data_IF_225213760124
#
_entry.id   IF_225213760124
#
_cell.length_a   1.000
_cell.length_b   1.000
_cell.length_c   1.000
_cell.angle_alpha   90.00
_cell.angle_beta   90.00
_cell.angle_gamma   90.00
#
_symmetry.space_group_name_H-M   'P 1'
#
loop_
_entity.id
_entity.type
_entity.pdbx_description
1 polymer ?
#
# COMPACT_ATOMS: atom_id res chain seq x y z
N UNK A 1 10.21 -3.48 -17.67
CA UNK A 1 8.59 -3.57 -18.03
C UNK A 1 8.83 -2.10 -17.51
N UNK A 2 8.57 -0.76 -18.03
CA UNK A 2 8.28 0.63 -17.71
C UNK A 2 7.22 0.53 -16.52
N UNK A 3 7.80 1.73 -15.38
CA UNK A 3 6.35 1.80 -14.63
C UNK A 3 5.08 2.06 -14.57
N UNK A 4 4.86 1.88 -16.19
CA UNK A 4 3.41 2.20 -16.56
C UNK A 4 2.77 1.07 -16.45
N UNK A 5 2.75 -0.06 -16.15
CA UNK A 5 2.24 -1.40 -15.90
C UNK A 5 1.79 -1.50 -14.83
N UNK A 6 1.25 -0.88 -13.74
CA UNK A 6 0.20 -0.74 -13.01
C UNK A 6 -0.97 -1.25 -13.63
N UNK A 7 -1.43 -2.29 -12.89
CA UNK A 7 -2.77 -2.68 -13.29
C UNK A 7 -3.81 -2.01 -13.62
N UNK A 8 -4.61 -2.32 -14.42
CA UNK A 8 -5.80 -1.40 -15.06
C UNK A 8 -6.67 -1.62 -14.21
N UNK A 9 -7.52 -0.59 -13.60
CA UNK A 9 -8.74 -0.54 -13.24
C UNK A 9 -9.94 -0.40 -14.37
N UNK A 10 -10.23 -2.07 -14.61
CA UNK A 10 -11.15 -2.47 -15.55
C UNK A 10 -12.48 -2.07 -15.72
N UNK A 11 -13.05 -1.67 -14.33
CA UNK A 11 -14.75 -1.17 -14.20
C UNK A 11 -14.70 0.62 -14.35
N UNK A 12 -13.28 1.35 -14.59
CA UNK A 12 -13.35 2.48 -15.25
C UNK A 12 -12.93 2.38 -16.74
N UNK A 13 -12.03 1.68 -16.65
CA UNK A 13 -11.90 1.33 -18.36
C UNK A 13 -12.84 1.37 -18.96
N UNK A 14 -13.87 0.07 -18.79
CA UNK A 14 -14.88 -0.09 -19.29
C UNK A 14 -16.20 1.30 -19.85
N UNK A 15 -15.91 2.27 -18.68
CA UNK A 15 -17.18 3.30 -19.27
C UNK A 15 -16.78 4.58 -19.09
N UNK A 16 -16.10 4.43 -20.43
CA UNK A 16 -15.30 6.09 -20.42
C UNK A 16 -16.38 7.06 -20.03
N UNK A 17 -17.40 7.35 -20.40
CA UNK A 17 -18.49 8.31 -20.46
C UNK A 17 -19.14 8.21 -18.94
N UNK A 18 -18.32 7.76 -17.84
CA UNK A 18 -18.35 7.17 -16.18
C UNK A 18 -20.21 7.52 -16.47
N UNK A 19 -21.05 6.52 -17.10
CA UNK A 19 -22.66 6.56 -16.92
C UNK A 19 -23.20 5.80 -15.66
N UNK A 20 -22.09 4.85 -15.00
CA UNK A 20 -22.50 3.87 -14.49
C UNK A 20 -21.52 3.90 -13.54
N UNK A 21 -19.91 4.53 -13.55
CA UNK A 21 -19.39 4.69 -12.53
C UNK A 21 -18.55 5.89 -12.52
N UNK A 22 -18.25 6.54 -11.30
CA UNK A 22 -17.25 8.00 -11.15
C UNK A 22 -16.15 6.70 -10.14
N UNK A 23 -14.92 7.39 -10.26
CA UNK A 23 -13.66 7.14 -10.15
C UNK A 23 -13.42 8.23 -9.29
N UNK A 24 -13.00 7.43 -7.55
CA UNK A 24 -12.66 8.79 -6.71
C UNK A 24 -11.00 8.09 -6.00
N UNK A 25 -10.25 8.57 -6.80
CA UNK A 25 -8.98 8.75 -5.41
C UNK A 25 -8.50 9.65 -4.64
N UNK A 26 -7.68 9.26 -3.20
CA UNK A 26 -6.62 10.26 -2.77
C UNK A 26 -5.51 10.01 -2.85
N UNK A 27 -5.20 8.95 -3.75
CA UNK A 27 -3.37 8.83 -4.25
C UNK A 27 -3.89 8.92 -5.55
N UNK A 28 -2.60 9.72 -6.05
CA UNK A 28 -2.27 10.11 -7.86
C UNK A 28 -0.95 9.21 -8.14
N UNK A 29 -1.03 8.02 -8.73
CA UNK A 29 -0.07 7.72 -9.53
C UNK A 29 0.26 8.06 -10.81
N UNK A 30 0.92 7.18 -11.35
CA UNK A 30 0.75 7.52 -12.83
C UNK A 30 -0.10 7.17 -13.66
N UNK A 31 -0.89 6.11 -13.28
CA UNK A 31 -1.99 5.57 -13.79
C UNK A 31 -2.95 6.51 -13.84
N UNK A 32 -3.84 6.92 -12.25
CA UNK A 32 -4.32 7.98 -11.99
C UNK A 32 -4.15 9.51 -13.07
N UNK A 33 -3.22 9.66 -12.69
CA UNK A 33 -3.06 10.97 -13.88
C UNK A 33 -3.14 10.94 -15.09
N UNK A 34 -3.00 9.55 -15.58
CA UNK A 34 -3.82 9.34 -16.67
C UNK A 34 -5.28 8.84 -17.69
N UNK A 35 -5.87 8.86 -16.38
CA UNK A 35 -7.23 8.77 -15.81
C UNK A 35 -7.99 10.13 -15.99
N UNK A 36 -6.88 11.11 -14.88
CA UNK A 36 -7.58 12.29 -14.74
C UNK A 36 -7.17 13.35 -15.66
N UNK A 37 -5.88 12.86 -16.78
CA UNK A 37 -6.36 13.91 -18.29
C UNK A 37 -6.98 13.42 -19.07
N UNK A 38 -7.83 12.33 -18.95
CA UNK A 38 -9.17 12.45 -19.24
C UNK A 38 -10.71 12.28 -18.62
N UNK A 39 -10.05 12.96 -17.75
CA UNK A 39 -11.65 13.38 -16.95
C UNK A 39 -12.46 11.88 -16.33
N UNK A 40 -11.58 11.05 -16.27
CA UNK A 40 -12.10 9.54 -15.62
C UNK A 40 -12.22 9.33 -14.24
N UNK A 41 -10.49 10.18 -13.34
CA UNK A 41 -10.48 10.12 -11.98
C UNK A 41 -10.84 11.50 -11.31
N UNK A 42 -11.42 11.25 -9.73
CA UNK A 42 -11.53 12.56 -9.26
C UNK A 42 -10.93 12.92 -8.35
N UNK A 43 -9.43 13.66 -8.11
CA UNK A 43 -9.04 13.65 -6.98
C UNK A 43 -9.49 14.31 -5.50
N UNK A 44 -9.12 13.73 -4.43
CA UNK A 44 -9.50 13.96 -3.33
C UNK A 44 -8.07 14.14 -2.68
N UNK A 45 -7.50 15.81 -2.29
CA UNK A 45 -6.57 16.44 -1.87
C UNK A 45 -7.03 15.80 -0.14
N UNK A 46 -5.93 14.85 0.26
CA UNK A 46 -5.88 15.01 1.81
C UNK A 46 -4.51 13.98 2.26
N UNK A 47 -3.81 14.46 3.52
CA UNK A 47 -2.76 13.83 3.91
C UNK A 47 -3.24 12.80 4.39
N UNK A 48 -2.20 11.53 4.22
CA UNK A 48 -2.87 9.84 4.59
C UNK A 48 -3.25 9.79 6.21
N UNK A 49 -2.72 10.22 7.27
CA UNK A 49 -2.97 10.60 8.26
C UNK A 49 -4.79 11.03 8.45
N UNK A 50 -5.36 11.80 7.74
CA UNK A 50 -6.71 11.67 7.83
C UNK A 50 -7.80 11.10 6.88
N UNK A 51 -6.89 9.82 6.43
CA UNK A 51 -7.71 9.29 5.47
C UNK A 51 -8.81 8.23 6.75
N UNK A 52 -8.81 8.05 7.82
CA UNK A 52 -9.50 7.20 9.01
C UNK A 52 -11.03 8.47 9.32
N UNK A 53 -10.55 9.41 9.26
CA UNK A 53 -11.14 10.95 9.12
C UNK A 53 -12.12 11.08 8.46
N UNK A 54 -11.71 11.49 7.11
CA UNK A 54 -12.59 11.22 5.73
C UNK A 54 -13.50 10.29 6.04
N UNK A 55 -13.37 8.73 5.91
CA UNK A 55 -13.89 7.61 5.97
C UNK A 55 -15.33 7.79 6.92
N UNK A 56 -15.13 8.24 8.75
CA UNK A 56 -15.97 8.95 9.37
C UNK A 56 -16.87 9.48 9.00
N UNK A 57 -16.52 11.04 8.56
CA UNK A 57 -17.17 11.79 8.28
C UNK A 57 -17.87 12.38 6.98
N UNK A 58 -17.14 11.80 6.09
CA UNK A 58 -17.30 12.33 4.66
C UNK A 58 -17.58 11.34 3.57
N UNK A 59 -17.28 10.07 3.56
CA UNK A 59 -17.73 8.95 3.12
C UNK A 59 -18.33 7.89 3.60
N UNK A 60 -19.97 7.86 3.35
CA UNK A 60 -20.82 6.74 3.39
C UNK A 60 -20.16 5.25 2.60
N UNK A 61 -19.65 4.45 3.27
CA UNK A 61 -19.37 3.37 3.01
C UNK A 61 -20.57 2.47 2.15
N UNK A 62 -20.87 2.28 1.66
CA UNK A 62 -22.07 0.95 1.51
C UNK A 62 -21.46 -0.28 1.07
N UNK A 63 -20.05 -0.52 0.48
CA UNK A 63 -20.06 -2.41 0.65
C UNK A 63 -18.59 -1.89 0.28
N UNK A 64 -17.81 -2.41 1.26
CA UNK A 64 -16.53 -2.65 1.33
C UNK A 64 -15.67 -4.07 0.57
N UNK A 65 -14.97 -3.37 -0.42
CA UNK A 65 -14.27 -5.27 -0.91
C UNK A 65 -12.75 -5.04 -0.42
N UNK A 66 -12.82 -6.07 0.02
CA UNK A 66 -11.45 -6.78 0.44
C UNK A 66 -10.37 -7.39 0.64
N UNK A 67 -9.17 -7.62 -0.12
CA UNK A 67 -8.35 -8.13 -0.11
C UNK A 67 -7.84 -8.65 1.22
N UNK A 68 -8.12 -10.09 1.51
CA UNK A 68 -7.21 -10.77 2.75
C UNK A 68 -6.28 -11.72 2.23
N UNK A 69 -5.26 -12.13 3.67
CA UNK A 69 -4.92 -13.67 3.33
C UNK A 69 -5.61 -14.79 3.40
N UNK A 70 -5.11 -15.66 3.44
CA UNK A 70 -5.91 -17.46 3.58
C UNK A 70 -6.24 -17.13 5.02
N UNK A 71 -6.97 -17.85 6.07
CA UNK A 71 -7.18 -17.56 7.49
C UNK A 71 -6.38 -18.16 8.16
N UNK A 72 -6.00 -17.76 9.18
CA UNK A 72 -5.12 -19.20 10.31
C UNK A 72 -6.50 -20.33 10.24
N UNK A 73 -5.67 -20.82 11.66
CA UNK A 73 -6.28 -22.38 12.32
C UNK A 73 -7.85 -21.25 13.43
N UNK A 74 -7.63 -20.24 13.52
CA UNK A 74 -8.68 -19.58 14.56
C UNK A 74 -9.36 -18.82 13.26
N UNK A 75 -9.26 -18.41 11.92
CA UNK A 75 -9.86 -18.02 11.36
C UNK A 75 -9.49 -16.19 11.48
N UNK A 76 -8.59 -16.15 11.30
CA UNK A 76 -7.72 -14.83 11.38
C UNK A 76 -7.00 -14.46 9.82
N UNK A 77 -7.49 -13.53 9.11
CA UNK A 77 -7.33 -12.98 7.91
C UNK A 77 -5.89 -11.93 8.31
N UNK A 78 -5.27 -12.22 7.46
CA UNK A 78 -4.37 -10.66 7.50
C UNK A 78 -4.53 -9.68 6.54
N UNK A 79 -4.83 -8.42 6.77
CA UNK A 79 -5.05 -7.33 5.71
C UNK A 79 -4.10 -6.79 5.03
N UNK A 80 -3.33 -7.88 4.30
CA UNK A 80 -2.82 -7.73 2.88
C UNK A 80 -1.54 -6.90 3.43
N UNK A 81 -0.28 -6.03 2.19
CA UNK A 81 0.71 -5.59 2.58
C UNK A 81 0.83 -3.73 2.96
N UNK A 82 -0.99 -3.26 3.14
CA UNK A 82 -1.00 -1.70 3.18
C UNK A 82 -1.85 -1.99 4.20
N UNK A 83 -2.24 -1.53 5.78
CA UNK A 83 -3.00 -1.28 6.93
C UNK A 83 -3.22 -0.07 6.80
N UNK A 84 -3.90 1.25 6.57
CA UNK A 84 -4.06 2.44 6.71
C UNK A 84 -5.10 2.71 7.09
N UNK A 85 -6.54 2.35 6.46
CA UNK A 85 -8.18 2.34 6.98
C UNK A 85 -8.72 1.86 7.12
N UNK A 86 -8.27 0.21 6.87
CA UNK A 86 -9.15 -1.07 6.64
C UNK A 86 -10.31 -1.03 7.92
N UNK A 87 -9.77 -0.80 8.75
CA UNK A 87 -10.26 -0.92 10.37
C UNK A 87 -11.46 0.10 10.25
N UNK A 88 -11.43 1.27 9.91
CA UNK A 88 -12.56 2.38 9.70
C UNK A 88 -13.34 2.43 8.74
N UNK A 89 -13.11 1.65 7.80
CA UNK A 89 -13.33 1.14 6.59
C UNK A 89 -14.57 0.20 7.01
N UNK A 90 -14.05 -0.54 7.55
CA UNK A 90 -15.63 -1.75 7.96
C UNK A 90 -16.50 -1.33 9.37
N UNK A 91 -15.75 -0.59 10.01
CA UNK A 91 -16.66 -0.31 10.97
C UNK A 91 -17.82 1.19 10.02
N UNK A 92 -17.53 1.23 9.30
CA UNK A 92 -18.23 2.08 8.69
C UNK A 92 -18.74 1.62 7.18
N UNK A 93 -18.46 0.42 6.84
CA UNK A 93 -19.31 -0.29 6.08
C UNK A 93 -20.78 -0.53 6.26
N UNK A 94 -21.93 -0.74 5.16
CA UNK A 94 -22.81 -1.24 5.38
C UNK A 94 -22.73 -2.86 4.86
N UNK A 95 -21.62 -3.36 4.06
CA UNK A 95 -21.85 -4.62 3.62
C UNK A 95 -20.15 -4.34 3.49
N UNK A 96 -19.30 -6.04 4.30
CA UNK A 96 -17.89 -6.22 4.06
C UNK A 96 -17.69 -7.11 3.31
N UNK A 97 -16.92 -7.26 2.18
CA UNK A 97 -16.98 -8.61 1.28
C UNK A 97 -15.61 -8.80 1.75
N UNK A 98 -14.77 -10.02 1.98
CA UNK A 98 -13.56 -10.37 2.47
C UNK A 98 -13.09 -11.29 0.71
N UNK A 99 -11.96 -10.60 0.19
CA UNK A 99 -11.52 -11.47 -0.97
C UNK A 99 -10.43 -12.09 -0.57
N UNK A 100 -10.92 -13.69 -0.31
CA UNK A 100 -9.48 -13.91 0.35
C UNK A 100 -8.28 -14.13 -1.14
N UNK A 101 -6.93 -14.03 -0.50
CA UNK A 101 -5.52 -14.14 -1.79
C UNK A 101 -4.80 -15.05 -0.92
N UNK A 102 -4.23 -16.03 -1.65
CA UNK A 102 -3.15 -16.83 -0.70
C UNK A 102 -1.62 -16.38 -0.88
N UNK A 103 -1.79 -15.44 -2.28
CA UNK A 103 -0.39 -14.34 -2.24
C UNK A 103 -0.52 -13.38 -1.55
N UNK A 104 -1.13 -13.09 -0.45
CA UNK A 104 -1.05 -12.10 0.25
C UNK A 104 -0.55 -12.38 1.70
N UNK A 105 0.60 -11.53 2.31
CA UNK A 105 1.56 -12.39 2.96
C UNK A 105 0.28 -12.12 4.78
N UNK A 106 0.95 -12.63 5.10
CA UNK A 106 0.21 -12.58 7.04
C UNK A 106 1.12 -11.35 8.08
N UNK A 107 0.82 -10.38 7.92
CA UNK A 107 1.51 -9.24 8.42
C UNK A 107 1.45 -9.10 10.61
N UNK A 108 2.55 -8.96 10.66
CA UNK A 108 2.66 -9.25 12.29
C UNK A 108 2.39 -7.88 12.69
N UNK A 109 1.90 -7.71 13.64
CA UNK A 109 1.57 -5.94 14.67
C UNK A 109 1.22 -6.31 16.12
N UNK A 110 1.58 -5.44 17.23
CA UNK A 110 0.89 -5.37 18.40
C UNK A 110 0.27 -5.15 18.56
N UNK A 111 -1.14 -4.37 18.36
CA UNK A 111 -2.34 -4.03 18.83
C UNK A 111 -3.45 -5.40 17.54
N UNK A 112 -3.00 -6.06 17.02
CA UNK A 112 -4.02 -7.04 16.27
C UNK A 112 -5.03 -6.30 15.25
N UNK A 113 -4.47 -4.88 14.74
CA UNK A 113 -5.34 -4.33 13.78
C UNK A 113 -4.58 -4.36 12.66
N UNK A 114 -3.18 -5.43 12.13
CA UNK A 114 -3.19 -5.49 11.17
C UNK A 114 -3.97 -7.48 10.63
N UNK A 115 -5.10 -7.49 11.68
CA UNK A 115 -5.53 -8.78 10.90
C UNK A 115 -7.32 -8.75 11.21
N UNK A 116 -7.96 -8.97 10.76
CA UNK A 116 -9.39 -9.39 10.82
C UNK A 116 -9.89 -10.62 10.96
N UNK A 117 -11.26 -10.91 11.43
CA UNK A 117 -11.14 -12.60 11.56
C UNK A 117 -12.55 -12.90 10.68
N UNK A 118 -12.78 -13.71 10.11
CA UNK A 118 -13.72 -14.37 8.86
C UNK A 118 -15.09 -13.65 9.20
N UNK A 119 -15.14 -13.56 10.69
CA UNK A 119 -16.90 -13.43 11.15
C UNK A 119 -17.03 -11.61 11.25
N UNK A 120 -15.62 -11.01 10.98
CA UNK A 120 -16.35 -9.69 10.38
C UNK A 120 -16.78 -9.61 9.28
N UNK A 121 -16.85 -10.70 8.00
CA UNK A 121 -17.24 -10.15 6.68
C UNK A 121 -18.98 -10.45 6.85
N UNK A 122 -19.53 -10.11 5.58
CA UNK A 122 -21.08 -10.59 5.54
C UNK A 122 -20.94 -10.89 4.37
N UNK A 123 -19.97 -11.32 3.68
CA UNK A 123 -19.82 -12.08 2.26
C UNK A 123 -18.32 -12.30 2.40
N UNK A 124 -17.76 -13.66 2.41
CA UNK A 124 -16.11 -14.15 1.86
C UNK A 124 -16.32 -14.37 0.22
N UNK A 125 -15.16 -14.35 -0.30
CA UNK A 125 -14.82 -14.94 -1.80
C UNK A 125 -13.71 -15.19 -2.20
N UNK A 126 -13.44 -16.63 -2.69
CA UNK A 126 -12.40 -16.78 -3.25
C UNK A 126 -12.43 -16.67 -4.72
N UNK A 127 -11.42 -15.55 -5.24
CA UNK A 127 -11.26 -15.76 -6.60
C UNK A 127 -9.95 -16.63 -7.04
N UNK A 128 -9.18 -15.95 -8.22
CA UNK A 128 -8.12 -16.40 -9.06
C UNK A 128 -6.52 -16.63 -7.87
N UNK A 129 -6.69 -15.96 -7.40
CA UNK A 129 -5.60 -15.58 -6.41
C UNK A 129 -4.62 -15.10 -7.57
N UNK A 130 -4.88 -13.80 -7.41
CA UNK A 130 -4.05 -12.67 -8.43
C UNK A 130 -2.72 -12.70 -7.27
N UNK A 131 -1.48 -13.32 -8.14
CA UNK A 131 -0.13 -12.79 -7.48
C UNK A 131 0.18 -11.03 -7.79
N UNK A 132 0.65 -10.52 -6.43
CA UNK A 132 0.83 -9.10 -5.94
C UNK A 132 1.43 -8.58 -7.20
N UNK A 133 1.38 -7.77 -7.50
CA UNK A 133 2.31 -6.71 -8.46
C UNK A 133 3.51 -6.38 -7.72
N UNK A 134 5.12 -6.86 -8.58
CA UNK A 134 6.23 -6.41 -8.10
C UNK A 134 6.63 -5.20 -8.50
N UNK A 135 6.88 -4.21 -7.97
CA UNK A 135 7.92 -2.98 -7.68
C UNK A 135 8.96 -3.21 -7.99
N UNK A 136 9.46 -3.39 -9.56
CA UNK A 136 10.84 -3.00 -10.12
C UNK A 136 11.37 -1.21 -9.43
N UNK A 137 12.47 -1.56 -8.85
CA UNK A 137 13.24 -0.39 -8.71
C UNK A 137 13.76 -0.22 -9.47
N UNK A 138 13.79 1.28 -10.03
CA UNK A 138 15.51 1.62 -11.02
C UNK A 138 16.34 1.27 -10.42
N UNK A 139 17.41 0.90 -11.37
CA UNK A 139 18.90 1.30 -11.55
C UNK A 139 19.00 2.84 -10.50
N UNK A 140 19.78 3.07 -9.18
CA UNK A 140 20.60 3.87 -9.00
C UNK A 140 21.44 5.45 -9.32
N UNK A 141 20.83 6.28 -9.97
CA UNK A 141 21.94 7.09 -11.06
C UNK A 141 22.92 6.90 -10.20
N UNK A 142 24.21 7.42 -11.04
CA UNK A 142 25.23 7.91 -10.54
C UNK A 142 24.97 8.93 -9.11
N UNK A 143 24.29 10.00 -9.58
CA UNK A 143 23.64 10.85 -8.51
C UNK A 143 23.43 10.56 -7.23
N UNK A 144 22.25 9.74 -7.79
CA UNK A 144 21.69 8.86 -6.20
C UNK A 144 22.82 7.89 -5.37
N UNK A 145 23.67 7.20 -5.83
CA UNK A 145 24.60 6.77 -5.10
C UNK A 145 25.76 7.96 -4.63
N UNK A 146 25.73 8.68 -4.94
CA UNK A 146 27.50 10.09 -4.62
C UNK A 146 26.49 10.74 -3.64
N UNK A 147 24.61 10.64 -3.26
CA UNK A 147 23.88 11.35 -2.54
C UNK A 147 24.18 10.64 -1.20
N UNK A 148 23.31 9.27 -1.89
CA UNK A 148 23.56 7.79 -0.68
C UNK A 148 24.85 7.82 0.13
N UNK A 149 25.93 7.49 -0.28
CA UNK A 149 27.01 7.98 0.53
C UNK A 149 27.43 9.15 1.43
N UNK A 150 26.93 10.21 1.21
CA UNK A 150 27.10 11.41 2.00
C UNK A 150 26.05 10.80 3.39
N UNK A 151 24.67 10.52 3.11
CA UNK A 151 23.91 10.32 4.18
C UNK A 151 24.63 9.51 4.81
N UNK A 152 24.90 7.90 4.33
CA UNK A 152 25.34 6.62 5.17
C UNK A 152 26.16 7.31 6.10
N UNK A 153 27.37 8.52 6.01
CA UNK A 153 28.41 8.75 6.74
C UNK A 153 27.82 9.90 7.79
N UNK A 154 26.70 10.15 8.03
CA UNK A 154 25.82 11.08 9.10
C UNK A 154 25.10 9.80 9.87
N UNK A 155 24.99 8.47 9.73
CA UNK A 155 24.30 7.43 10.30
C UNK A 155 24.98 6.99 11.32
N UNK A 156 24.59 7.01 12.63
CA UNK A 156 25.49 6.25 13.27
C UNK A 156 24.94 4.94 13.62
N UNK A 157 25.45 4.11 14.62
CA UNK A 157 25.10 2.57 15.37
C UNK A 157 23.82 3.50 16.27
N UNK A 158 22.98 2.26 16.48
CA UNK A 158 21.60 2.47 16.94
C UNK A 158 20.86 3.25 16.39
N UNK A 159 21.16 3.99 15.13
CA UNK A 159 20.15 4.85 14.56
C UNK A 159 18.71 4.20 14.31
N UNK A 160 17.52 5.15 14.39
CA UNK A 160 15.99 4.59 13.84
C UNK A 160 15.94 4.85 12.39
N UNK A 161 15.57 4.30 11.55
CA UNK A 161 15.76 4.97 9.45
C UNK A 161 14.26 5.02 9.18
N UNK A 162 13.64 6.38 9.12
CA UNK A 162 12.61 5.89 8.22
C UNK A 162 13.13 6.22 6.97
N UNK A 163 13.03 5.25 5.81
CA UNK A 163 13.58 5.62 4.32
C UNK A 163 12.40 5.53 3.33
N UNK A 164 12.41 6.74 2.33
CA UNK A 164 11.42 6.95 1.57
C UNK A 164 11.51 6.02 0.40
N UNK A 165 10.74 6.55 -0.54
CA UNK A 165 10.31 5.65 -1.71
C UNK A 165 11.56 6.30 -2.81
N UNK A 166 12.51 5.71 -3.80
CA UNK A 166 13.53 6.43 -5.00
C UNK A 166 14.81 5.55 -4.65
N UNK A 167 15.38 6.79 -5.96
CA UNK A 167 16.50 5.96 -6.33
C UNK A 167 17.60 5.81 -5.00
N UNK A 168 17.46 7.36 -4.35
CA UNK A 168 18.41 7.59 -2.59
C UNK A 168 18.15 6.52 -2.28
N UNK A 169 16.73 6.70 -1.18
CA UNK A 169 16.59 5.98 -0.32
C UNK A 169 16.56 4.11 -0.09
N UNK A 170 16.55 3.63 -1.25
CA UNK A 170 16.92 2.64 -1.77
C UNK A 170 18.44 2.23 -1.95
N UNK A 171 19.03 3.33 -2.59
CA UNK A 171 20.91 3.41 -2.38
C UNK A 171 21.50 3.40 -0.63
N UNK A 172 20.61 4.09 -0.10
CA UNK A 172 20.99 4.37 1.33
C UNK A 172 21.10 2.76 2.03
N UNK A 173 19.76 2.25 1.57
CA UNK A 173 19.50 0.62 2.56
C UNK A 173 20.55 -0.30 2.28
N UNK A 174 21.16 -0.33 0.95
CA UNK A 174 21.75 -1.28 0.60
C UNK A 174 23.23 -0.96 0.89
N UNK A 175 23.42 0.24 0.91
CA UNK A 175 24.77 1.08 1.84
C UNK A 175 24.51 -0.11 2.90
N UNK A 176 24.06 0.55 3.60
CA UNK A 176 23.77 0.01 5.01
C UNK A 176 23.73 -1.44 5.16
N UNK A 177 23.37 -1.96 4.65
CA UNK A 177 23.55 -3.54 4.58
C UNK A 177 24.65 -4.00 4.47
N UNK A 178 25.59 -3.41 3.42
CA UNK A 178 26.95 -3.50 3.31
C UNK A 178 28.36 -2.85 4.48
N UNK A 179 27.33 -1.90 5.32
CA UNK A 179 28.05 -1.52 6.19
C UNK A 179 28.77 -2.19 7.21
N UNK A 180 29.33 -1.47 8.20
CA UNK A 180 30.22 -2.25 9.31
C UNK A 180 28.69 -1.65 10.83
N UNK A 181 27.78 -0.52 10.57
CA UNK A 181 27.35 -0.31 11.47
C UNK A 181 26.45 -1.01 12.42
N UNK A 182 25.84 -0.89 12.91
CA UNK A 182 24.95 -1.77 14.17
C UNK A 182 23.98 -1.62 15.22
N UNK A 183 22.77 -2.32 15.35
CA UNK A 183 21.84 -2.30 16.11
C UNK A 183 21.03 -0.88 15.22
N UNK A 184 20.97 -0.97 14.22
CA UNK A 184 20.12 0.15 13.44
C UNK A 184 18.00 -0.77 13.50
N UNK A 185 17.61 0.48 13.65
CA UNK A 185 16.12 0.48 14.52
C UNK A 185 15.11 0.67 12.54
N UNK A 186 14.27 0.30 11.86
CA UNK A 186 13.53 0.97 11.26
C UNK A 186 12.31 0.95 11.92
N UNK A 187 11.48 2.50 11.28
CA UNK A 187 10.21 2.78 11.48
C UNK A 187 9.73 3.85 10.24
N UNK A 188 9.24 3.03 9.18
CA UNK A 188 8.95 3.44 8.14
C UNK A 188 7.49 3.09 7.88
N UNK A 189 7.03 3.93 6.70
CA UNK A 189 5.92 4.11 6.42
C UNK A 189 5.80 3.08 4.99
N UNK A 190 7.40 2.92 4.66
CA UNK A 190 7.03 1.75 2.90
C UNK A 190 8.87 1.23 3.34
N UNK A 191 8.37 -0.23 3.38
CA UNK A 191 9.59 -1.16 3.53
C UNK A 191 9.86 -1.28 2.11
N UNK A 192 11.53 -1.59 1.71
CA UNK A 192 11.61 -2.37 0.04
C UNK A 192 12.78 -3.43 0.42
N UNK A 193 13.08 -4.33 -0.65
CA UNK A 193 13.60 -5.64 -0.27
C UNK A 193 14.98 -5.18 -0.55
N UNK A 194 15.41 -3.67 -0.21
CA UNK A 194 17.46 -3.20 0.64
C UNK A 194 17.26 -2.98 1.84
N UNK A 195 16.43 -3.56 2.83
CA UNK A 195 15.88 -3.44 4.43
C UNK A 195 16.62 -4.55 4.90
#
# INVERSE_FOLDING_TARGET
>A
RRSSDLPRIEVVECDPEQSSFSYYSWHIGDYERKLQSRGLCQFIPMILRSLPELYRKHIRVDVAFVPVSTPDDNGYCGLGISNYAWRTIFENARTVVFEINEHLPKLHGVDGSHRVHLSEADFIVEGEHEPLPLRTYREPSPIDVEIARHVVKEIPDGAVLSLGVGGVPFTVAKMLAESDLKDLGCHTGTISDAF
#
